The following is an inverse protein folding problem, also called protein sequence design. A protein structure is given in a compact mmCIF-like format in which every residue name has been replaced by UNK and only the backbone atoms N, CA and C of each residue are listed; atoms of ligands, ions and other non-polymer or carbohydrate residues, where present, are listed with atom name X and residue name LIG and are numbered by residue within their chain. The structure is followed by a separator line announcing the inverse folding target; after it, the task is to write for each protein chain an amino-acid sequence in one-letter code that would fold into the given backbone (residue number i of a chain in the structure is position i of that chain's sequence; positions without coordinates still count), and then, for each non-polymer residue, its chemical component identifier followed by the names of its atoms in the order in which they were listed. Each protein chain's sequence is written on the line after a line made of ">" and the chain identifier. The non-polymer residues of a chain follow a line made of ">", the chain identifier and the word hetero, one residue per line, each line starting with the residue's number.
data_IF_886642815633
#
_entry.id   IF_886642815633
#
_cell.length_a   1.000
_cell.length_b   1.000
_cell.length_c   1.000
_cell.angle_alpha   90.00
_cell.angle_beta   90.00
_cell.angle_gamma   90.00
#
_symmetry.space_group_name_H-M   'P 1'
#
loop_
_entity.id
_entity.type
_entity.pdbx_description
1 polymer ?
#
# COMPACT_ATOMS: atom_id res chain seq x y z
N UNK A 1 -41.89 -30.95 -26.00
CA UNK A 1 -41.76 -29.56 -25.59
C UNK A 1 -42.74 -29.40 -24.26
N UNK A 2 -42.28 -29.63 -22.70
CA UNK A 2 -42.84 -29.40 -21.69
C UNK A 2 -41.79 -28.57 -21.00
N UNK A 3 -43.28 -27.90 -20.31
CA UNK A 3 -42.72 -26.03 -19.71
C UNK A 3 -42.34 -26.63 -18.53
N UNK A 4 -40.87 -25.72 -18.10
CA UNK A 4 -40.12 -25.60 -16.62
C UNK A 4 -41.37 -24.65 -15.68
N UNK A 5 -42.82 -25.24 -15.45
CA UNK A 5 -43.36 -24.76 -14.11
C UNK A 5 -44.34 -25.57 -13.33
N UNK A 6 -43.97 -26.23 -12.09
CA UNK A 6 -44.55 -26.69 -11.47
C UNK A 6 -43.58 -27.75 -10.41
N UNK A 7 -42.86 -26.73 -9.11
CA UNK A 7 -42.28 -27.27 -8.10
C UNK A 7 -42.07 -26.46 -6.82
N UNK A 8 -43.53 -26.04 -6.81
CA UNK A 8 -43.39 -25.48 -5.33
C UNK A 8 -45.25 -25.92 -4.82
N UNK A 9 -45.48 -27.19 -4.52
CA UNK A 9 -46.64 -27.00 -3.37
C UNK A 9 -46.28 -28.41 -2.17
N UNK A 10 -46.29 -28.03 -1.11
CA UNK A 10 -47.11 -29.58 -0.18
C UNK A 10 -45.57 -29.49 0.66
N UNK A 11 -45.79 -29.25 1.72
CA UNK A 11 -45.15 -29.66 2.90
C UNK A 11 -46.07 -29.13 4.41
N UNK A 12 -46.39 -30.48 4.63
CA UNK A 12 -47.98 -29.89 6.03
C UNK A 12 -47.01 -30.32 6.92
N UNK A 13 -47.59 -29.66 8.14
CA UNK A 13 -46.77 -29.15 9.60
C UNK A 13 -47.28 -30.30 10.22
N UNK A 14 -45.89 -30.73 11.04
CA UNK A 14 -46.42 -31.79 12.21
C UNK A 14 -45.72 -30.90 13.58
N UNK A 15 -46.61 -30.55 14.83
CA UNK A 15 -46.47 -30.05 15.56
C UNK A 15 -45.69 -30.82 16.98
N UNK A 16 -44.53 -30.58 17.11
CA UNK A 16 -44.08 -31.85 17.85
C UNK A 16 -43.59 -30.92 19.52
N UNK A 17 -44.31 -31.31 20.59
CA UNK A 17 -44.06 -30.09 21.71
C UNK A 17 -42.91 -30.64 22.18
N UNK A 18 -41.79 -30.22 22.07
CA UNK A 18 -40.54 -30.44 22.99
C UNK A 18 -40.06 -29.10 24.19
N UNK A 19 -39.70 -29.29 25.53
CA UNK A 19 -39.17 -28.58 26.12
C UNK A 19 -37.77 -27.88 25.75
N UNK A 20 -38.32 -26.68 25.39
CA UNK A 20 -36.60 -25.94 25.35
C UNK A 20 -36.43 -25.45 26.96
N UNK A 21 -35.55 -26.17 27.39
CA UNK A 21 -34.80 -25.22 28.59
C UNK A 21 -34.30 -24.07 28.02
N UNK A 22 -34.40 -22.52 28.38
CA UNK A 22 -34.24 -21.71 28.45
C UNK A 22 -32.79 -21.32 28.63
N UNK A 23 -31.65 -21.74 28.20
CA UNK A 23 -29.91 -21.12 28.75
C UNK A 23 -29.73 -19.81 28.05
N UNK A 24 -29.74 -19.19 29.18
CA UNK A 24 -29.86 -17.73 29.19
C UNK A 24 -28.82 -17.35 27.66
N UNK A 25 -29.07 -16.54 26.57
CA UNK A 25 -28.49 -16.07 26.14
C UNK A 25 -27.62 -14.95 26.74
N UNK A 26 -26.23 -15.51 26.75
CA UNK A 26 -25.36 -14.40 27.50
C UNK A 26 -25.26 -13.26 25.86
N UNK A 27 -25.79 -12.20 26.43
CA UNK A 27 -25.87 -11.00 25.11
C UNK A 27 -24.11 -10.74 25.30
N UNK A 28 -23.44 -11.20 23.81
CA UNK A 28 -22.38 -10.64 23.97
C UNK A 28 -22.08 -9.28 23.65
N UNK A 29 -21.48 -8.67 24.48
CA UNK A 29 -21.81 -6.72 24.08
C UNK A 29 -21.79 -6.66 22.62
N UNK A 30 -22.61 -6.27 22.19
CA UNK A 30 -22.41 -5.19 21.14
C UNK A 30 -21.06 -4.48 20.77
N UNK A 31 -20.19 -4.99 19.73
CA UNK A 31 -18.93 -4.15 19.58
C UNK A 31 -19.72 -2.64 19.05
N UNK A 32 -18.77 -1.81 19.80
CA UNK A 32 -19.33 -0.04 19.76
C UNK A 32 -19.37 -0.24 18.30
N UNK A 33 -20.09 0.39 18.15
CA UNK A 33 -20.38 1.39 17.05
C UNK A 33 -19.90 2.25 16.78
N UNK A 34 -18.76 2.39 16.00
CA UNK A 34 -17.78 3.86 16.28
C UNK A 34 -18.70 4.99 16.65
N UNK A 35 -19.18 5.10 17.87
CA UNK A 35 -19.42 6.43 17.84
C UNK A 35 -18.89 7.80 18.09
N UNK A 36 -18.78 8.56 17.35
CA UNK A 36 -18.09 10.06 16.30
C UNK A 36 -18.09 10.27 18.28
N UNK A 37 -17.14 10.35 18.79
CA UNK A 37 -16.75 11.49 19.93
C UNK A 37 -16.83 12.49 19.31
N UNK A 38 -17.40 13.10 19.90
CA UNK A 38 -17.69 14.77 19.26
C UNK A 38 -16.60 15.36 18.96
N UNK A 39 -16.49 14.96 17.58
CA UNK A 39 -14.96 15.80 16.70
C UNK A 39 -14.86 16.79 16.63
N UNK A 40 -14.12 17.52 17.67
CA UNK A 40 -13.89 19.44 17.42
C UNK A 40 -14.14 19.37 15.76
N UNK A 41 -14.57 20.42 14.95
CA UNK A 41 -14.72 20.31 13.70
C UNK A 41 -13.05 20.92 13.51
N UNK A 42 -12.34 20.11 12.31
CA UNK A 42 -11.26 20.08 11.73
C UNK A 42 -10.72 21.34 11.70
N UNK A 43 -9.50 21.79 11.74
CA UNK A 43 -8.59 22.98 12.06
C UNK A 43 -9.42 23.37 10.73
N UNK A 44 -9.47 25.33 10.38
CA UNK A 44 -9.93 25.77 9.31
C UNK A 44 -8.70 25.54 7.94
N UNK A 45 -9.07 25.31 6.82
CA UNK A 45 -7.80 24.95 5.56
C UNK A 45 -6.86 25.74 5.66
N UNK A 46 -5.50 25.61 5.98
CA UNK A 46 -4.53 26.81 5.94
C UNK A 46 -4.40 27.65 4.53
N UNK A 47 -4.25 29.11 4.64
CA UNK A 47 -3.88 29.70 3.61
C UNK A 47 -5.65 30.10 2.52
N UNK A 48 -6.38 29.80 3.81
CA UNK A 48 -7.74 30.08 2.95
C UNK A 48 -7.89 28.98 1.45
N UNK A 49 -7.55 28.12 1.79
CA UNK A 49 -8.24 27.45 0.66
C UNK A 49 -8.90 26.58 0.73
N UNK A 50 -10.01 26.06 -0.15
CA UNK A 50 -11.43 25.48 0.33
C UNK A 50 -11.44 24.02 1.00
N UNK A 51 -10.51 24.02 0.87
CA UNK A 51 -10.50 22.37 2.06
C UNK A 51 -9.37 22.25 2.34
N UNK A 52 -8.62 20.57 3.03
CA UNK A 52 -7.74 20.60 3.88
C UNK A 52 -6.67 19.61 2.78
N UNK A 53 -5.39 20.05 2.70
CA UNK A 53 -4.94 19.13 1.59
C UNK A 53 -4.73 18.19 1.76
N UNK A 54 -4.76 17.24 1.11
CA UNK A 54 -3.84 15.84 1.80
C UNK A 54 -2.81 15.71 1.86
N UNK A 55 -2.20 14.70 2.83
CA UNK A 55 -0.81 14.74 2.58
C UNK A 55 0.13 13.48 1.90
N UNK A 56 0.36 14.14 0.71
CA UNK A 56 1.46 13.28 -0.01
C UNK A 56 3.07 12.98 0.43
N UNK A 57 3.10 12.08 1.40
CA UNK A 57 4.53 11.62 1.84
C UNK A 57 5.55 11.47 0.94
N UNK A 58 6.48 12.76 1.27
CA UNK A 58 7.76 12.57 0.30
C UNK A 58 7.85 13.14 -1.17
N UNK A 59 6.37 13.57 -1.37
CA UNK A 59 6.10 14.21 -2.35
C UNK A 59 5.33 15.42 -2.02
N UNK A 60 4.91 16.39 -3.00
CA UNK A 60 4.01 17.58 -2.97
C UNK A 60 2.97 17.81 -3.96
N UNK A 61 1.93 18.58 -3.69
CA UNK A 61 0.53 18.46 -4.34
C UNK A 61 0.89 19.87 -5.34
N UNK A 62 0.77 19.28 -6.62
CA UNK A 62 0.63 20.21 -7.76
C UNK A 62 0.04 21.72 -7.89
N UNK A 63 0.76 22.67 -7.79
CA UNK A 63 0.23 24.20 -7.66
C UNK A 63 -0.51 24.59 -8.92
N UNK A 64 -1.65 25.78 -8.39
CA UNK A 64 -2.33 26.43 -9.58
C UNK A 64 -2.43 27.45 -9.45
N UNK A 65 -2.87 28.43 -10.21
CA UNK A 65 -3.18 29.92 -10.30
C UNK A 65 -5.11 29.82 -11.10
N UNK A 66 -5.61 30.74 -10.13
CA UNK A 66 -6.75 30.76 -10.98
C UNK A 66 -6.61 31.93 -12.21
N UNK A 67 -7.19 31.80 -13.52
CA UNK A 67 -7.28 32.48 -14.69
C UNK A 67 -8.77 33.12 -15.27
N UNK A 68 -9.35 33.79 -14.77
CA UNK A 68 -10.87 33.69 -15.56
C UNK A 68 -11.78 32.93 -14.82
N UNK A 69 -11.78 32.45 -13.80
CA UNK A 69 -12.53 31.18 -12.98
C UNK A 69 -11.92 29.68 -13.44
N UNK A 70 -10.96 29.52 -14.09
CA UNK A 70 -10.22 28.52 -14.12
C UNK A 70 -9.24 28.31 -13.59
N UNK A 71 -9.22 27.06 -13.23
CA UNK A 71 -7.93 26.99 -12.02
C UNK A 71 -6.76 26.00 -13.25
N UNK A 72 -5.75 26.83 -13.52
CA UNK A 72 -4.74 26.39 -14.67
C UNK A 72 -3.58 25.63 -13.10
N UNK A 73 -3.42 24.71 -14.31
CA UNK A 73 -2.30 23.23 -13.84
C UNK A 73 -1.07 23.37 -15.17
N UNK A 74 -0.04 23.50 -14.55
CA UNK A 74 1.25 23.02 -15.63
C UNK A 74 1.60 21.59 -15.09
N UNK A 75 1.46 20.57 -15.98
CA UNK A 75 2.12 19.18 -16.15
C UNK A 75 3.52 19.34 -16.57
N UNK A 76 4.44 18.90 -16.44
CA UNK A 76 5.77 18.16 -16.74
C UNK A 76 6.51 17.57 -17.13
N UNK A 77 6.01 16.41 -17.64
CA UNK A 77 6.12 15.11 -18.33
C UNK A 77 7.85 15.12 -18.47
N UNK A 78 9.15 14.25 -17.37
CA UNK A 78 10.52 14.67 -17.85
C UNK A 78 11.23 13.73 -16.93
N UNK A 79 12.26 13.15 -17.46
CA UNK A 79 13.61 12.74 -16.79
C UNK A 79 13.39 12.84 -15.41
N UNK A 80 13.87 11.99 -14.39
CA UNK A 80 13.87 12.01 -12.88
C UNK A 80 14.81 10.95 -12.26
N UNK A 81 15.30 11.84 -11.26
CA UNK A 81 16.08 11.06 -10.17
C UNK A 81 15.70 10.83 -9.29
N UNK A 82 15.01 9.81 -8.71
CA UNK A 82 14.44 9.61 -6.81
C UNK A 82 15.05 8.56 -6.14
N UNK A 83 15.31 9.05 -5.12
CA UNK A 83 15.63 8.25 -4.16
C UNK A 83 14.92 7.41 -3.84
N UNK A 84 14.92 6.35 -4.08
CA UNK A 84 14.09 4.99 -3.09
C UNK A 84 13.90 5.08 -1.91
N UNK A 85 15.28 4.55 -1.55
CA UNK A 85 15.64 4.95 -0.26
C UNK A 85 17.05 5.04 0.28
N UNK A 86 17.35 5.29 1.66
CA UNK A 86 18.85 5.74 1.82
C UNK A 86 19.80 5.20 0.83
N UNK A 87 20.92 5.58 0.19
CA UNK A 87 21.75 5.33 -0.79
C UNK A 87 21.49 4.13 -1.74
N UNK A 88 20.05 4.63 -2.16
CA UNK A 88 19.60 3.52 -3.25
C UNK A 88 18.64 5.00 -4.31
N UNK A 89 19.29 5.15 -5.54
CA UNK A 89 18.29 5.82 -6.41
C UNK A 89 18.21 5.62 -7.72
N UNK A 90 16.94 6.11 -8.28
CA UNK A 90 16.50 5.41 -9.79
C UNK A 90 16.46 6.61 -10.55
N UNK A 91 16.48 6.63 -11.63
CA UNK A 91 16.46 7.02 -12.50
C UNK A 91 15.07 6.72 -13.32
N UNK A 92 14.49 7.83 -13.31
CA UNK A 92 13.28 7.56 -13.69
C UNK A 92 12.61 8.55 -14.72
N UNK A 93 11.06 7.98 -15.04
CA UNK A 93 10.56 9.39 -15.80
C UNK A 93 9.50 9.57 -14.73
N UNK A 94 8.60 11.14 -14.63
CA UNK A 94 7.68 11.09 -13.72
C UNK A 94 7.44 12.88 -14.04
N UNK A 95 6.79 13.52 -13.56
CA UNK A 95 6.30 15.11 -13.48
C UNK A 95 6.55 15.64 -12.81
N UNK A 96 7.19 16.99 -13.28
CA UNK A 96 7.46 17.91 -12.04
C UNK A 96 8.55 17.64 -11.02
N UNK A 97 9.88 17.42 -11.70
CA UNK A 97 10.97 16.82 -10.91
C UNK A 97 10.91 15.63 -9.49
N UNK A 98 9.44 14.80 -9.65
CA UNK A 98 9.05 13.35 -8.89
C UNK A 98 8.42 12.78 -9.73
N UNK A 99 8.69 11.14 -9.03
CA UNK A 99 7.91 10.29 -9.11
C UNK A 99 7.58 9.60 -7.98
N UNK A 100 6.36 9.22 -7.55
CA UNK A 100 5.20 9.32 -8.32
C UNK A 100 4.81 11.37 -8.60
N UNK A 101 4.18 11.53 -9.93
CA UNK A 101 4.24 13.06 -9.87
C UNK A 101 3.48 13.55 -8.93
N UNK A 102 3.70 14.91 -9.31
CA UNK A 102 2.46 15.85 -7.75
C UNK A 102 0.88 15.87 -7.69
N UNK A 103 0.35 15.25 -6.64
CA UNK A 103 -0.88 15.33 -6.39
C UNK A 103 -1.53 16.10 -6.42
N UNK A 104 -2.44 16.17 -7.81
CA UNK A 104 -3.51 17.19 -8.30
C UNK A 104 -4.71 17.29 -7.45
N UNK A 105 -5.07 18.60 -6.63
CA UNK A 105 -5.54 18.94 -5.86
C UNK A 105 -6.81 19.83 -6.67
N UNK A 106 -8.16 19.22 -6.66
CA UNK A 106 -9.36 20.26 -6.54
C UNK A 106 -10.51 20.24 -6.22
N UNK A 107 -11.80 20.89 -6.45
CA UNK A 107 -12.97 20.80 -5.91
C UNK A 107 -13.64 20.64 -6.60
N UNK A 108 -14.69 19.58 -6.14
CA UNK A 108 -16.17 19.46 -6.69
C UNK A 108 -16.85 20.50 -7.40
N UNK A 109 -16.78 20.55 -9.19
CA UNK A 109 -17.45 21.43 -9.54
C UNK A 109 -16.36 22.67 -10.54
N UNK A 110 -15.02 22.36 -9.79
CA UNK A 110 -14.10 23.06 -10.04
C UNK A 110 -14.25 23.28 -11.90
N UNK A 111 -13.10 24.39 -12.77
CA UNK A 111 -13.03 23.90 -14.21
C UNK A 111 -12.00 23.67 -14.15
N UNK A 112 -10.94 23.09 -14.80
CA UNK A 112 -9.99 22.79 -14.49
C UNK A 112 -8.87 23.01 -15.74
N UNK A 113 -7.91 24.08 -16.39
CA UNK A 113 -6.79 24.01 -17.33
C UNK A 113 -6.14 22.96 -17.55
N UNK A 114 -5.14 22.14 -17.72
CA UNK A 114 -4.29 21.76 -17.69
C UNK A 114 -2.87 21.57 -18.80
N UNK A 115 -2.21 22.18 -18.55
CA UNK A 115 -0.62 22.08 -19.78
C UNK A 115 -0.14 21.50 -19.61
N UNK A 116 0.00 20.05 -20.03
CA UNK A 116 0.91 18.74 -20.55
C UNK A 116 2.33 19.16 -21.10
N UNK A 117 2.94 19.71 -21.13
CA UNK A 117 4.46 19.74 -21.57
C UNK A 117 5.38 18.60 -21.66
N UNK A 118 5.71 17.77 -22.58
CA UNK A 118 6.43 16.47 -22.71
C UNK A 118 7.95 17.24 -23.47
N UNK A 119 8.89 16.41 -22.08
CA UNK A 119 10.33 17.07 -21.89
C UNK A 119 11.27 15.20 -22.32
N UNK A 120 9.98 14.09 -22.45
CA UNK A 120 10.61 12.91 -22.56
C UNK A 120 11.24 12.79 -23.98
N UNK A 121 12.40 11.93 -24.15
CA UNK A 121 12.52 11.64 -25.13
C UNK A 121 11.54 10.60 -26.40
N UNK A 122 10.84 10.58 -26.06
CA UNK A 122 9.40 9.86 -26.65
C UNK A 122 8.15 10.52 -26.92
N UNK A 123 7.19 10.31 -27.62
CA UNK A 123 5.61 10.93 -27.30
C UNK A 123 4.84 10.04 -26.05
N UNK A 124 4.12 11.17 -25.46
CA UNK A 124 3.29 10.77 -24.28
C UNK A 124 1.58 11.13 -24.54
N UNK A 125 1.14 11.03 -23.88
CA UNK A 125 -0.03 11.42 -23.03
C UNK A 125 -0.34 11.41 -22.11
N UNK A 126 -1.77 11.72 -21.17
CA UNK A 126 -2.13 11.95 -20.08
C UNK A 126 -3.36 11.18 -20.03
N UNK A 127 -3.93 10.22 -19.56
CA UNK A 127 -5.27 9.58 -18.95
C UNK A 127 -5.68 10.29 -17.49
N UNK A 128 -7.00 10.59 -17.73
CA UNK A 128 -7.16 11.15 -16.15
C UNK A 128 -7.85 9.99 -15.56
N UNK A 129 -7.61 9.43 -15.16
CA UNK A 129 -8.03 7.94 -14.95
C UNK A 129 -8.87 7.74 -13.71
N UNK A 130 -10.37 7.37 -14.18
CA UNK A 130 -11.36 7.64 -13.11
C UNK A 130 -12.64 8.98 -13.43
N UNK A 131 -11.79 9.54 -14.11
CA UNK A 131 -12.26 10.93 -14.24
C UNK A 131 -13.61 10.93 -15.23
N UNK A 132 -14.82 11.93 -14.92
CA UNK A 132 -16.07 12.06 -15.92
C UNK A 132 -15.86 13.51 -16.75
N UNK A 133 -15.48 13.33 -17.80
CA UNK A 133 -14.55 14.24 -18.27
C UNK A 133 -15.06 14.13 -19.68
N UNK A 134 -15.26 14.86 -20.76
CA UNK A 134 -15.46 14.97 -22.40
C UNK A 134 -14.45 14.03 -23.47
N UNK A 135 -14.92 13.26 -24.10
CA UNK A 135 -14.14 12.28 -24.78
C UNK A 135 -12.60 12.63 -25.36
N UNK A 136 -12.50 13.63 -25.92
CA UNK A 136 -11.31 14.44 -26.30
C UNK A 136 -10.41 14.92 -25.29
N UNK A 137 -10.92 14.79 -24.11
CA UNK A 137 -10.09 14.81 -23.24
C UNK A 137 -9.41 13.89 -22.11
N UNK A 138 -9.34 12.67 -22.74
CA UNK A 138 -9.53 11.21 -22.40
C UNK A 138 -7.82 10.78 -22.43
N UNK A 139 -7.47 11.06 -23.39
CA UNK A 139 -5.82 11.51 -23.25
C UNK A 139 -5.17 10.13 -23.83
N UNK A 140 -5.83 9.18 -24.20
CA UNK A 140 -5.74 7.94 -24.98
C UNK A 140 -5.26 8.24 -26.17
N UNK A 141 -4.23 7.61 -26.76
CA UNK A 141 -3.03 7.70 -28.09
C UNK A 141 -3.29 7.25 -29.19
N UNK A 142 -3.87 7.61 -30.04
CA UNK A 142 -4.16 6.92 -31.25
C UNK A 142 -5.97 6.94 -31.32
N UNK A 143 -6.74 6.86 -29.88
CA UNK A 143 -8.25 6.90 -30.06
C UNK A 143 -8.79 8.59 -29.68
N UNK A 144 -8.45 9.55 -28.82
CA UNK A 144 -9.20 10.65 -28.45
C UNK A 144 -7.97 11.70 -29.02
N UNK A 145 -6.47 11.53 -28.86
CA UNK A 145 -6.19 12.46 -29.10
C UNK A 145 -4.92 12.01 -30.12
N UNK A 146 -3.92 12.52 -30.97
CA UNK A 146 -2.42 12.34 -31.09
C UNK A 146 -1.55 12.17 -30.00
N UNK A 147 -0.55 11.65 -30.29
CA UNK A 147 0.42 11.49 -29.05
C UNK A 147 1.56 13.30 -28.82
N UNK A 148 1.92 13.52 -27.87
CA UNK A 148 2.47 14.60 -27.02
C UNK A 148 3.82 14.36 -27.94
N UNK A 149 3.93 15.24 -28.84
CA UNK A 149 5.76 14.50 -28.81
C UNK A 149 6.71 15.48 -28.44
N UNK A 150 7.75 15.21 -28.45
CA UNK A 150 9.14 15.81 -27.53
C UNK A 150 9.08 17.47 -27.65
N UNK A 151 8.95 17.99 -26.59
CA UNK A 151 9.29 19.84 -26.87
C UNK A 151 7.36 20.58 -26.73
N UNK A 152 6.82 19.74 -27.22
CA UNK A 152 5.19 20.03 -27.23
C UNK A 152 4.01 20.34 -26.61
N UNK A 153 3.26 20.89 -25.94
CA UNK A 153 2.54 21.26 -25.16
C UNK A 153 1.21 20.91 -25.90
N UNK A 154 0.22 20.38 -24.78
CA UNK A 154 -1.18 19.83 -25.27
C UNK A 154 -2.00 20.49 -23.90
N UNK A 155 -3.50 20.95 -24.14
CA UNK A 155 -4.24 21.67 -23.25
C UNK A 155 -5.55 20.34 -23.08
N UNK A 156 -5.63 20.04 -21.59
CA UNK A 156 -7.02 19.64 -21.14
C UNK A 156 -7.80 20.51 -20.21
N UNK A 157 -8.96 20.55 -20.73
CA UNK A 157 -9.76 21.74 -20.02
C UNK A 157 -11.31 20.62 -20.03
N UNK A 158 -11.83 21.25 -18.59
CA UNK A 158 -12.82 19.68 -18.13
C UNK A 158 -13.25 20.64 -16.62
N UNK A 159 -14.39 20.05 -16.09
CA UNK A 159 -14.76 19.77 -15.32
C UNK A 159 -14.54 19.09 -14.33
N UNK A 160 -14.04 19.23 -12.98
CA UNK A 160 -14.11 17.98 -12.06
C UNK A 160 -15.51 17.95 -11.61
N UNK A 161 -16.31 17.00 -12.10
CA UNK A 161 -17.83 16.81 -11.28
C UNK A 161 -17.84 15.85 -10.29
N UNK A 162 -16.99 15.28 -9.74
CA UNK A 162 -16.99 14.04 -8.37
C UNK A 162 -16.32 13.99 -7.54
N UNK A 163 -16.33 14.42 -6.31
CA UNK A 163 -15.56 14.28 -5.54
C UNK A 163 -15.38 12.59 -5.37
N UNK A 164 -14.02 12.35 -4.21
CA UNK A 164 -13.04 11.30 -4.57
C UNK A 164 -11.50 11.25 -4.84
N UNK A 165 -11.12 10.05 -5.06
CA UNK A 165 -9.86 9.53 -5.30
C UNK A 165 -9.72 9.10 -7.09
N UNK A 166 -8.73 9.57 -7.46
CA UNK A 166 -8.34 9.39 -8.61
C UNK A 166 -6.31 9.26 -8.47
N UNK A 167 -6.49 8.83 -10.38
CA UNK A 167 -5.13 8.66 -10.86
C UNK A 167 -5.37 9.72 -11.89
N UNK A 168 -3.47 9.96 -12.60
CA UNK A 168 -3.29 10.20 -13.55
C UNK A 168 -2.09 9.73 -13.91
N UNK A 169 -2.37 8.94 -15.57
CA UNK A 169 -1.21 8.37 -16.22
C UNK A 169 -0.46 8.12 -17.54
N UNK A 170 0.11 8.09 -17.75
CA UNK A 170 0.30 7.87 -19.78
C UNK A 170 -0.82 7.17 -20.28
N UNK A 171 -1.29 7.10 -21.38
CA UNK A 171 -1.74 6.06 -22.13
C UNK A 171 -1.12 6.19 -23.42
N UNK A 172 0.22 6.37 -23.94
CA UNK A 172 1.05 5.95 -24.35
C UNK A 172 2.41 5.79 -24.43
N UNK A 173 2.90 4.36 -25.01
CA UNK A 173 3.63 3.53 -24.50
C UNK A 173 3.43 3.42 -23.07
N UNK A 174 2.22 2.82 -22.86
CA UNK A 174 2.04 2.59 -21.91
C UNK A 174 3.24 1.97 -20.74
N UNK A 175 3.64 0.32 -21.08
CA UNK A 175 4.05 -0.40 -20.42
C UNK A 175 5.48 0.07 -20.32
N UNK A 176 6.47 0.74 -21.03
CA UNK A 176 7.83 1.88 -20.86
C UNK A 176 7.26 2.21 -19.84
N UNK A 177 6.35 3.55 -19.85
CA UNK A 177 6.31 4.92 -19.05
C UNK A 177 5.92 4.87 -17.99
N UNK A 178 5.02 3.76 -17.75
CA UNK A 178 4.07 3.43 -16.04
C UNK A 178 5.45 2.63 -15.65
N UNK A 179 6.53 1.43 -16.40
CA UNK A 179 7.55 1.18 -15.23
C UNK A 179 8.70 2.26 -15.46
N UNK A 180 8.84 3.15 -15.94
CA UNK A 180 9.63 3.94 -15.76
C UNK A 180 9.26 4.96 -14.26
N UNK A 181 7.90 4.76 -14.15
CA UNK A 181 7.28 5.36 -13.22
C UNK A 181 6.44 6.75 -13.23
N UNK A 182 5.99 6.38 -14.53
CA UNK A 182 5.31 7.75 -14.84
C UNK A 182 3.78 7.70 -14.47
N UNK A 183 3.36 8.08 -13.47
CA UNK A 183 2.33 8.09 -12.48
C UNK A 183 1.81 9.31 -11.81
N UNK A 184 0.71 9.59 -11.09
CA UNK A 184 0.25 10.62 -10.18
C UNK A 184 -1.14 10.81 -9.38
N UNK A 185 -1.47 11.26 -8.76
CA UNK A 185 -2.55 11.17 -7.76
C UNK A 185 -3.47 12.38 -7.90
N UNK A 186 -4.74 12.16 -8.20
CA UNK A 186 -5.52 13.08 -8.64
C UNK A 186 -6.89 13.09 -7.24
N UNK A 187 -7.01 14.43 -6.42
CA UNK A 187 -7.93 14.13 -5.71
C UNK A 187 -9.44 15.58 -5.92
N UNK A 188 -10.13 14.91 -6.03
CA UNK A 188 -11.38 15.99 -5.88
C UNK A 188 -12.01 15.87 -4.56
N UNK A 189 -11.58 17.08 -3.86
CA UNK A 189 -12.50 17.26 -2.41
C UNK A 189 -14.19 17.67 -2.76
N UNK A 190 -14.76 17.11 -2.28
CA UNK A 190 -16.52 18.03 -1.85
C UNK A 190 -16.41 19.26 -1.91
N UNK A 191 -17.50 19.67 -2.92
CA UNK A 191 -17.81 21.06 -2.65
C UNK A 191 -18.58 21.95 -1.12
N UNK A 192 -18.77 20.79 -0.27
CA UNK A 192 -19.17 21.24 1.16
C UNK A 192 -17.57 20.44 2.08
N UNK A 193 -16.79 21.07 2.46
CA UNK A 193 -15.90 20.75 3.08
C UNK A 193 -15.72 19.80 4.58
N UNK A 194 -17.60 20.03 5.19
CA UNK A 194 -17.67 19.12 6.41
C UNK A 194 -17.86 17.92 5.79
N UNK A 195 -18.21 17.75 4.61
CA UNK A 195 -18.73 16.54 4.24
C UNK A 195 -17.29 15.58 4.14
N UNK A 196 -17.39 14.58 4.81
CA UNK A 196 -16.21 13.41 5.04
C UNK A 196 -15.01 14.31 5.40
N UNK A 197 -15.15 15.10 6.29
CA UNK A 197 -14.00 15.47 6.75
C UNK A 197 -13.65 14.03 7.58
N UNK A 198 -11.91 14.47 7.73
CA UNK A 198 -11.46 13.85 8.53
C UNK A 198 -9.86 14.52 8.78
N UNK A 199 -9.14 14.13 10.31
CA UNK A 199 -8.32 14.99 11.17
C UNK A 199 -6.79 15.34 10.04
N UNK A 200 -6.80 13.75 9.54
CA UNK A 200 -5.32 13.66 8.67
C UNK A 200 -6.08 12.48 7.29
N UNK A 201 -5.57 13.22 6.12
CA UNK A 201 -6.02 12.42 4.88
C UNK A 201 -4.57 12.21 3.88
N UNK A 202 -3.96 10.88 3.94
CA UNK A 202 -2.68 10.31 3.54
C UNK A 202 -3.19 9.84 2.04
N UNK A 203 -1.79 9.97 1.18
CA UNK A 203 -1.73 9.61 0.12
C UNK A 203 -0.69 8.78 -0.46
N UNK A 204 -1.32 7.24 -0.83
CA UNK A 204 -0.55 6.66 -1.52
C UNK A 204 -0.26 5.88 -2.85
N UNK A 205 0.73 6.26 -3.74
CA UNK A 205 0.53 5.51 -4.80
C UNK A 205 1.45 4.15 -4.78
N UNK A 206 0.95 3.01 -5.32
CA UNK A 206 1.62 2.36 -4.72
C UNK A 206 2.63 1.74 -6.64
N UNK A 207 3.79 1.67 -6.61
CA UNK A 207 4.78 1.67 -7.27
C UNK A 207 5.28 0.31 -7.29
N UNK A 208 5.48 -0.36 -8.28
CA UNK A 208 6.63 -1.22 -8.42
C UNK A 208 7.91 -1.38 -9.90
N UNK A 209 8.85 -1.54 -9.44
CA UNK A 209 10.22 -1.40 -10.37
C UNK A 209 11.14 -2.67 -10.77
N UNK A 210 11.12 -3.26 -11.54
CA UNK A 210 12.60 -4.11 -11.70
C UNK A 210 14.18 -3.13 -11.73
N UNK A 211 14.87 -3.24 -10.95
CA UNK A 211 16.20 -2.65 -11.30
C UNK A 211 16.93 -3.30 -10.44
N UNK A 212 18.10 -3.74 -11.19
CA UNK A 212 19.23 -4.21 -11.39
C UNK A 212 20.05 -4.13 -10.32
N UNK A 213 20.37 -4.87 -9.40
CA UNK A 213 21.54 -4.63 -8.41
C UNK A 213 22.64 -3.82 -8.79
N UNK A 214 23.16 -2.64 -8.32
CA UNK A 214 24.42 -2.41 -8.90
C UNK A 214 23.65 -1.12 -9.86
N UNK A 215 22.65 -1.30 -10.60
CA UNK A 215 22.05 -0.04 -11.88
C UNK A 215 21.05 0.67 -11.35
N UNK A 216 20.33 1.62 -12.01
CA UNK A 216 20.01 2.79 -11.98
C UNK A 216 19.08 3.15 -12.58
N UNK A 217 18.75 2.49 -13.19
CA UNK A 217 18.22 2.27 -14.60
C UNK A 217 16.50 1.19 -14.30
N UNK A 218 15.11 1.35 -14.00
CA UNK A 218 14.33 0.09 -14.39
C UNK A 218 14.41 -0.69 -15.74
N UNK A 219 14.39 -1.67 -15.67
CA UNK A 219 14.26 -2.53 -17.26
C UNK A 219 12.66 -2.38 -17.17
N UNK A 220 12.57 -1.74 -18.48
CA UNK A 220 11.36 -1.45 -18.76
C UNK A 220 10.21 -2.75 -19.80
N UNK A 221 10.93 -3.66 -19.82
CA UNK A 221 10.69 -5.46 -20.83
C UNK A 221 10.04 -6.09 -19.55
N UNK A 222 10.73 -5.86 -18.13
CA UNK A 222 9.67 -6.72 -17.62
C UNK A 222 8.18 -6.24 -16.76
N UNK A 223 7.48 -7.70 -17.00
CA UNK A 223 6.09 -7.20 -16.47
C UNK A 223 5.52 -7.91 -15.23
N UNK A 224 6.93 -8.93 -14.83
CA UNK A 224 5.87 -10.00 -13.97
C UNK A 224 7.14 -10.21 -12.94
N UNK A 225 8.52 -9.72 -13.07
CA UNK A 225 9.17 -10.08 -11.74
C UNK A 225 10.25 -9.25 -11.37
N UNK A 226 9.38 -8.18 -10.73
CA UNK A 226 9.59 -6.64 -10.17
C UNK A 226 10.30 -7.86 -8.81
N UNK A 227 11.56 -6.20 -8.24
CA UNK A 227 12.49 -6.31 -7.80
C UNK A 227 12.21 -5.57 -6.51
N UNK A 228 11.53 -4.45 -6.64
CA UNK A 228 11.14 -3.20 -5.86
C UNK A 228 9.67 -3.16 -5.81
N UNK A 229 9.40 -3.01 -4.31
CA UNK A 229 8.05 -2.41 -4.21
C UNK A 229 8.01 -1.01 -3.31
N UNK A 230 7.25 -0.10 -3.88
CA UNK A 230 6.80 0.90 -2.83
C UNK A 230 6.02 1.69 -2.69
N UNK A 231 5.60 2.38 -1.47
CA UNK A 231 4.68 3.51 -1.60
C UNK A 231 5.05 4.85 -2.47
N UNK A 232 4.18 5.76 -3.15
CA UNK A 232 5.33 6.75 -3.20
C UNK A 232 6.66 6.80 -4.26
N UNK A 233 6.87 5.52 -4.39
CA UNK A 233 8.08 5.42 -5.09
C UNK A 233 9.50 5.72 -4.31
N UNK A 234 8.87 5.07 -2.68
CA UNK A 234 10.03 4.68 -1.79
C UNK A 234 9.82 3.53 -1.17
N UNK A 235 10.70 2.43 -1.01
CA UNK A 235 10.67 1.81 0.02
C UNK A 235 11.30 2.36 1.32
N UNK A 236 10.58 1.31 2.50
CA UNK A 236 11.31 1.41 3.54
C UNK A 236 12.32 1.09 3.89
N UNK A 237 13.14 1.69 4.37
CA UNK A 237 12.85 3.05 5.65
C UNK A 237 13.09 4.53 4.48
N UNK A 238 12.58 4.49 3.30
CA UNK A 238 12.89 5.70 2.51
C UNK A 238 11.88 6.36 2.63
N UNK A 239 10.74 5.82 3.13
CA UNK A 239 9.21 6.47 3.32
C UNK A 239 8.86 7.01 4.49
N UNK A 240 8.50 8.38 4.92
CA UNK A 240 8.45 8.75 5.65
C UNK A 240 6.84 8.17 6.70
N UNK A 241 6.71 8.46 7.79
CA UNK A 241 5.70 7.68 8.57
C UNK A 241 4.46 8.74 9.12
N UNK A 242 3.68 7.97 9.19
CA UNK A 242 2.16 8.97 9.17
C UNK A 242 1.99 8.96 10.55
N UNK A 243 2.30 10.41 11.27
CA UNK A 243 1.86 10.68 12.51
C UNK A 243 0.75 11.19 12.73
N UNK A 244 0.05 10.60 13.16
CA UNK A 244 -1.12 11.58 14.28
C UNK A 244 -1.50 11.38 15.54
N UNK A 245 -2.52 11.93 16.39
CA UNK A 245 -2.51 11.88 17.07
C UNK A 245 -3.63 10.91 17.86
N UNK A 246 -3.83 10.61 19.18
CA UNK A 246 -4.67 9.73 19.22
C UNK A 246 -6.04 10.55 19.23
N UNK A 247 -7.25 9.54 19.09
CA UNK A 247 -8.35 10.13 18.18
C UNK A 247 -8.91 10.51 17.01
N UNK A 248 -7.32 11.12 16.51
CA UNK A 248 -7.66 11.63 14.91
C UNK A 248 -8.40 10.71 14.35
N UNK A 249 -9.18 11.30 13.53
CA UNK A 249 -10.14 10.52 12.29
C UNK A 249 -9.00 10.23 11.15
N UNK A 250 -8.59 9.18 11.04
CA UNK A 250 -7.60 9.13 9.71
C UNK A 250 -7.96 8.49 7.93
N UNK A 251 -8.14 9.58 6.88
CA UNK A 251 -8.26 8.39 5.97
C UNK A 251 -6.80 8.50 5.31
N UNK A 252 -6.56 6.86 4.29
CA UNK A 252 -6.18 6.66 3.73
C UNK A 252 -5.95 6.36 2.04
N UNK A 253 -5.60 6.79 1.65
CA UNK A 253 -6.48 6.73 -0.11
C UNK A 253 -5.06 6.08 -0.58
N UNK A 254 -5.27 4.81 -0.95
CA UNK A 254 -4.42 4.50 -1.68
C UNK A 254 -4.72 3.74 -3.27
N UNK A 255 -4.30 4.22 -4.24
CA UNK A 255 -4.00 4.08 -5.67
C UNK A 255 -2.76 2.92 -6.33
N UNK A 256 -3.48 1.71 -7.27
CA UNK A 256 -2.50 0.83 -7.52
C UNK A 256 -2.28 0.97 -9.44
N UNK A 257 -1.32 1.20 -9.63
CA UNK A 257 -0.71 1.60 -10.65
C UNK A 257 0.71 0.03 -11.26
N UNK A 258 -0.15 -1.13 -10.86
CA UNK A 258 1.33 -1.92 -11.02
C UNK A 258 0.82 -3.14 -11.73
N UNK A 259 1.10 -4.08 -11.97
CA UNK A 259 1.18 -5.37 -12.44
C UNK A 259 -0.03 -6.30 -11.54
N UNK A 260 0.48 -5.95 -10.27
CA UNK A 260 -0.23 -7.03 -9.28
C UNK A 260 -1.84 -6.40 -8.24
N UNK A 261 -2.28 -7.21 -7.78
CA UNK A 261 -2.97 -6.60 -6.76
C UNK A 261 -2.09 -6.35 -5.40
N UNK A 262 -2.67 -5.52 -4.36
CA UNK A 262 -1.90 -5.58 -3.24
C UNK A 262 -2.85 -5.36 -2.20
N UNK A 263 -3.01 -6.51 -1.39
CA UNK A 263 -3.59 -6.45 0.12
C UNK A 263 -3.18 -5.50 0.79
N UNK A 264 -3.56 -4.13 1.61
CA UNK A 264 -3.24 -3.41 2.02
C UNK A 264 -3.37 -3.91 3.27
N UNK A 265 -2.34 -4.18 4.65
CA UNK A 265 -2.88 -3.82 5.94
C UNK A 265 -2.31 -2.67 6.96
N UNK A 266 -3.43 -2.77 8.11
CA UNK A 266 -3.22 -1.59 9.04
C UNK A 266 -2.77 -2.57 10.13
N UNK A 267 -1.97 -2.65 11.73
CA UNK A 267 -2.01 -2.90 12.34
C UNK A 267 -2.50 -1.98 13.58
N UNK A 268 -3.02 -2.85 14.37
CA UNK A 268 -3.49 -2.27 15.88
C UNK A 268 -5.34 -1.86 15.60
N UNK A 269 -5.53 -1.31 14.40
CA UNK A 269 -6.98 -0.75 14.07
C UNK A 269 -7.65 -1.39 13.10
N UNK A 270 -9.05 -1.29 13.38
CA UNK A 270 -9.90 -1.63 12.07
C UNK A 270 -10.22 -0.60 11.67
N UNK A 271 -10.73 -0.52 10.31
CA UNK A 271 -11.03 0.66 9.34
C UNK A 271 -12.34 0.07 8.28
N UNK A 272 -13.16 1.53 7.60
CA UNK A 272 -14.17 1.00 6.93
C UNK A 272 -13.82 1.29 5.46
N UNK A 273 -13.52 1.08 4.61
CA UNK A 273 -13.39 1.21 2.95
C UNK A 273 -14.31 2.52 2.70
N UNK A 274 -14.16 3.67 3.00
CA UNK A 274 -15.34 4.60 2.91
C UNK A 274 -14.80 5.47 0.86
N UNK A 275 -14.41 4.81 0.26
CA UNK A 275 -14.33 5.08 -1.38
C UNK A 275 -13.45 4.11 -1.84
N UNK A 276 -14.17 3.88 -3.17
CA UNK A 276 -13.87 3.38 -4.01
C UNK A 276 -13.35 4.42 -5.31
N UNK A 277 -12.75 3.59 -6.08
CA UNK A 277 -12.50 4.10 -8.11
C UNK A 277 -13.66 4.89 -8.16
N UNK A 278 -15.03 4.47 -8.10
CA UNK A 278 -16.35 4.79 -8.28
C UNK A 278 -16.47 6.00 -7.36
N UNK A 279 -16.31 6.12 -6.44
CA UNK A 279 -16.13 7.58 -5.82
C UNK A 279 -16.93 7.40 -4.05
N UNK A 280 -17.16 7.68 -3.03
CA UNK A 280 -17.50 7.73 -2.45
C UNK A 280 -18.88 6.58 -2.06
N UNK A 281 -18.24 5.70 -0.83
CA UNK A 281 -19.40 4.30 -0.53
C UNK A 281 -20.57 4.89 0.65
N UNK A 282 -21.22 4.64 0.33
CA UNK A 282 -22.72 4.90 1.20
C UNK A 282 -22.12 4.55 2.39
N UNK A 283 -22.59 5.00 3.62
CA UNK A 283 -22.55 4.69 5.39
C UNK A 283 -22.89 3.28 5.68
N UNK A 284 -24.41 3.02 5.17
CA UNK A 284 -25.11 1.70 5.01
C UNK A 284 -24.42 0.59 4.41
N UNK A 285 -23.36 0.98 3.37
CA UNK A 285 -22.64 0.05 2.86
C UNK A 285 -20.91 -0.43 3.08
N UNK A 286 -20.61 0.09 4.12
CA UNK A 286 -19.96 -0.24 4.98
C UNK A 286 -19.67 -0.72 5.53
N UNK A 287 -18.45 -1.82 5.85
CA UNK A 287 -17.53 -2.63 6.86
C UNK A 287 -16.33 -2.78 7.20
N UNK A 288 -16.24 -3.04 8.74
CA UNK A 288 -15.05 -2.97 9.13
C UNK A 288 -14.00 -4.18 8.43
N UNK A 289 -12.73 -3.76 8.11
CA UNK A 289 -11.86 -4.25 7.47
C UNK A 289 -10.59 -3.93 8.50
N UNK A 290 -9.12 -4.79 8.69
CA UNK A 290 -7.59 -4.91 8.68
C UNK A 290 -7.45 -4.77 7.45
N UNK A 291 -7.56 -5.70 6.27
CA UNK A 291 -6.71 -5.72 5.28
C UNK A 291 -7.81 -5.55 4.10
N UNK A 292 -7.16 -4.59 3.05
CA UNK A 292 -8.38 -4.17 1.91
C UNK A 292 -7.45 -4.22 0.38
N UNK A 293 -8.13 -5.27 -0.42
CA UNK A 293 -7.52 -5.44 -1.54
C UNK A 293 -7.77 -4.65 -2.44
N UNK A 294 -6.54 -3.82 -3.33
CA UNK A 294 -6.39 -2.97 -4.51
C UNK A 294 -5.63 -3.99 -5.80
N UNK A 295 -7.00 -3.94 -6.23
CA UNK A 295 -6.62 -4.65 -7.84
C UNK A 295 -5.74 -3.45 -8.56
N UNK A 296 -5.34 -3.70 -9.38
CA UNK A 296 -4.60 -3.13 -10.70
C UNK A 296 -5.70 -2.24 -11.33
N UNK A 297 -5.29 -1.00 -11.40
CA UNK A 297 -6.36 0.34 -11.98
C UNK A 297 -7.04 0.64 -11.00
N UNK A 298 -7.19 0.25 -9.44
CA UNK A 298 -8.29 0.58 -8.62
C UNK A 298 -7.44 1.37 -7.46
N UNK A 299 -8.44 2.31 -6.88
CA UNK A 299 -8.42 3.33 -5.72
C UNK A 299 -8.89 3.07 -4.73
N UNK A 300 -8.78 2.98 -3.11
CA UNK A 300 -9.36 3.15 -2.12
C UNK A 300 -9.17 3.81 -1.01
N UNK A 301 -10.32 4.78 -0.73
CA UNK A 301 -10.13 5.37 0.46
C UNK A 301 -10.40 4.24 1.84
N UNK A 302 -9.82 4.26 2.73
CA UNK A 302 -10.13 3.77 3.91
C UNK A 302 -10.33 4.88 5.17
N UNK A 303 -10.64 4.60 6.30
CA UNK A 303 -10.74 5.15 7.54
C UNK A 303 -10.57 4.19 8.45
N UNK A 304 -10.07 5.12 9.73
CA UNK A 304 -9.76 4.54 11.02
C UNK A 304 -9.76 5.86 11.67
N UNK A 305 -10.58 5.82 13.05
CA UNK A 305 -10.10 6.11 14.54
C UNK A 305 -8.35 6.08 15.28
N UNK A 306 -7.73 6.42 15.07
CA UNK A 306 -6.42 6.16 15.64
C UNK A 306 -6.61 6.26 17.41
N UNK A 307 -6.84 5.21 17.76
CA UNK A 307 -7.95 4.71 18.68
C UNK A 307 -6.28 4.40 20.20
N UNK A 308 -5.52 3.87 19.62
CA UNK A 308 -4.35 2.84 19.98
C UNK A 308 -2.92 3.64 20.04
N UNK A 309 -2.47 4.15 21.17
CA UNK A 309 -0.81 4.69 20.78
C UNK A 309 0.12 4.07 21.01
N UNK A 310 0.91 4.36 19.83
CA UNK A 310 2.26 3.59 19.30
C UNK A 310 2.31 3.40 18.00
N UNK A 311 3.65 2.48 17.68
CA UNK A 311 3.77 2.79 16.12
C UNK A 311 3.46 1.40 15.91
N UNK A 312 2.46 1.65 14.43
CA UNK A 312 1.94 0.49 14.20
C UNK A 312 1.94 0.23 12.59
N UNK A 313 2.45 -1.02 12.31
CA UNK A 313 2.65 -1.49 11.00
C UNK A 313 1.45 -0.99 9.93
N UNK A 314 1.92 -0.30 8.59
CA UNK A 314 1.07 -0.17 7.73
C UNK A 314 1.57 -0.61 6.10
N UNK A 315 1.72 -1.99 5.82
CA UNK A 315 1.86 -2.72 4.85
C UNK A 315 1.49 -3.62 4.12
N UNK A 316 1.99 -3.85 2.94
CA UNK A 316 1.15 -5.11 1.75
C UNK A 316 1.36 -6.43 2.20
N UNK A 317 0.27 -6.92 2.68
CA UNK A 317 0.39 -8.20 3.07
C UNK A 317 0.75 -9.76 2.34
N UNK A 318 1.20 -9.29 0.99
CA UNK A 318 2.15 -10.04 0.52
C UNK A 318 3.58 -10.29 0.70
N UNK A 319 4.32 -11.04 0.89
CA UNK A 319 5.18 -10.95 2.02
C UNK A 319 6.16 -10.74 1.15
N UNK A 320 6.39 -11.34 0.01
CA UNK A 320 7.40 -10.73 -0.98
C UNK A 320 7.44 -9.09 -1.41
N UNK A 321 6.46 -8.57 -1.18
CA UNK A 321 6.13 -7.28 -1.64
C UNK A 321 6.77 -5.90 -0.26
N UNK A 322 7.25 -6.93 0.73
CA UNK A 322 7.33 -5.96 2.75
C UNK A 322 9.12 -6.98 2.36
N UNK A 323 9.70 -7.40 1.41
CA UNK A 323 10.81 -7.36 1.42
C UNK A 323 11.56 -6.85 -0.12
N UNK A 324 13.07 -6.20 -0.16
CA UNK A 324 13.81 -6.06 -1.51
C UNK A 324 14.02 -7.04 -2.04
N UNK A 325 13.36 -7.50 -3.11
CA UNK A 325 13.66 -8.70 -3.36
C UNK A 325 15.11 -8.46 -4.40
N UNK A 326 16.04 -7.96 -4.07
CA UNK A 326 17.17 -7.47 -4.98
C UNK A 326 18.08 -8.85 -4.38
N UNK A 327 18.15 -9.95 -5.17
CA UNK A 327 18.73 -10.88 -4.37
C UNK A 327 18.15 -12.71 -3.95
N UNK A 328 17.07 -12.45 -4.64
CA UNK A 328 16.01 -13.63 -4.64
C UNK A 328 16.33 -14.81 -4.87
N UNK A 329 17.55 -15.32 -6.02
CA UNK A 329 18.08 -16.17 -6.59
C UNK A 329 18.64 -16.87 -5.66
N UNK A 330 18.93 -16.98 -4.13
CA UNK A 330 19.61 -16.99 -3.24
C UNK A 330 18.26 -18.17 -2.54
N UNK A 331 18.92 -19.87 -2.91
CA UNK A 331 17.95 -20.56 -1.91
C UNK A 331 18.13 -20.43 -0.06
N UNK A 332 16.90 -20.57 -0.18
CA UNK A 332 16.70 -20.36 1.89
C UNK A 332 16.24 -21.98 2.62
N UNK A 333 17.06 -22.02 3.31
CA UNK A 333 16.38 -22.75 4.18
C UNK A 333 15.47 -22.56 5.45
N UNK A 334 14.73 -21.55 5.21
CA UNK A 334 13.52 -21.53 6.30
C UNK A 334 12.69 -22.77 6.91
N UNK A 335 12.58 -22.79 8.19
CA UNK A 335 12.15 -24.24 8.84
C UNK A 335 12.90 -25.03 8.70
N UNK A 336 14.23 -25.47 9.03
CA UNK A 336 15.16 -26.28 8.59
C UNK A 336 15.83 -25.84 9.87
N UNK A 337 16.20 -27.18 10.13
CA UNK A 337 17.46 -27.09 11.52
C UNK A 337 18.75 -27.31 10.48
N UNK A 338 19.28 -25.89 10.39
CA UNK A 338 20.24 -25.97 9.84
C UNK A 338 21.78 -26.14 10.33
N UNK A 339 21.93 -25.95 11.44
CA UNK A 339 23.17 -25.95 12.28
C UNK A 339 24.16 -27.32 11.75
N UNK A 340 25.56 -26.60 11.09
CA UNK A 340 26.37 -26.76 10.67
C UNK A 340 26.52 -27.09 8.70
N UNK A 341 24.40 -26.70 8.70
CA UNK A 341 24.23 -26.89 7.16
C UNK A 341 24.67 -25.91 6.32
N UNK A 342 24.67 -24.21 6.80
CA UNK A 342 25.07 -23.60 6.63
C UNK A 342 26.71 -22.96 6.21
N UNK A 343 27.32 -23.63 6.54
CA UNK A 343 29.13 -23.41 6.69
C UNK A 343 29.62 -24.74 5.21
N UNK A 344 29.01 -25.72 5.39
CA UNK A 344 28.90 -26.82 4.40
C UNK A 344 28.30 -26.24 2.99
N UNK A 345 27.20 -25.49 2.96
CA UNK A 345 26.27 -25.19 1.49
C UNK A 345 27.24 -23.72 1.33
N UNK A 346 28.04 -22.96 2.24
CA UNK A 346 28.75 -21.80 1.86
C UNK A 346 30.14 -22.10 1.43
N UNK A 347 30.67 -23.49 1.54
CA UNK A 347 32.03 -23.97 0.44
C UNK A 347 31.43 -24.59 -0.92
N UNK A 348 30.07 -24.57 -1.46
CA UNK A 348 29.62 -24.88 -2.30
C UNK A 348 28.93 -24.69 -2.87
N UNK A 349 28.47 -23.02 -2.37
CA UNK A 349 27.97 -21.89 -3.46
C UNK A 349 28.06 -20.69 -2.17
N UNK A 350 29.60 -20.29 -2.46
CA UNK A 350 29.72 -18.95 -2.10
C UNK A 350 29.06 -17.56 -1.53
N UNK A 351 28.07 -17.16 -2.55
CA UNK A 351 27.36 -16.36 -2.26
C UNK A 351 25.86 -16.84 -1.27
N UNK A 352 26.15 -18.05 -0.56
CA UNK A 352 24.62 -18.96 0.03
C UNK A 352 24.89 -18.33 1.28
N UNK A 353 23.12 -17.46 1.37
CA UNK A 353 22.51 -16.66 2.36
C UNK A 353 21.66 -17.43 3.03
N UNK A 354 21.98 -17.53 4.76
CA UNK A 354 21.10 -18.60 5.54
C UNK A 354 20.51 -17.49 6.14
N UNK A 355 18.76 -17.21 6.15
CA UNK A 355 18.51 -16.66 6.63
C UNK A 355 18.30 -17.08 8.11
N UNK A 356 18.79 -16.22 9.66
CA UNK A 356 18.37 -16.66 10.71
C UNK A 356 19.66 -17.27 11.64
N UNK A 357 20.64 -17.98 10.44
CA UNK A 357 21.33 -19.02 11.33
C UNK A 357 22.73 -17.66 12.85
N UNK A 358 22.54 -17.01 12.57
CA UNK A 358 23.20 -16.12 14.20
C UNK A 358 22.52 -15.27 15.10
N UNK A 359 21.21 -15.68 15.32
CA UNK A 359 20.29 -15.11 16.07
C UNK A 359 19.75 -13.92 16.12
N UNK A 360 20.89 -13.20 15.10
CA UNK A 360 20.37 -11.60 15.05
C UNK A 360 19.20 -11.42 13.93
N UNK A 361 18.46 -10.32 13.87
CA UNK A 361 17.39 -10.09 13.07
C UNK A 361 18.37 -9.92 11.45
N UNK A 362 17.49 -10.15 10.64
CA UNK A 362 17.76 -10.46 8.97
C UNK A 362 18.43 -8.74 9.12
N UNK A 363 17.89 -7.40 10.01
CA UNK A 363 18.51 -6.06 9.54
C UNK A 363 19.78 -6.01 9.94
N UNK A 364 20.51 -7.01 11.09
CA UNK A 364 22.22 -6.75 11.55
C UNK A 364 23.19 -7.43 10.53
N UNK A 365 22.75 -8.18 9.27
CA UNK A 365 23.41 -8.61 8.44
C UNK A 365 24.22 -7.80 7.46
N UNK A 366 25.26 -7.36 7.47
CA UNK A 366 26.54 -6.79 6.84
C UNK A 366 27.08 -7.44 5.43
N UNK A 367 26.06 -8.01 4.69
CA UNK A 367 26.55 -8.37 3.66
C UNK A 367 26.91 -6.82 2.07
N UNK A 368 28.16 -7.41 1.87
CA UNK A 368 28.86 -6.72 1.02
C UNK A 368 27.79 -6.63 -0.79
N UNK A 369 26.75 -5.75 -0.24
CA UNK A 369 26.00 -5.42 -1.64
C UNK A 369 26.82 -4.80 -3.04
N UNK A 370 26.26 -4.80 -4.05
CA UNK A 370 26.70 -3.48 -5.03
C UNK A 370 26.28 -2.21 -4.55
N UNK A 371 27.34 -1.44 -5.28
CA UNK A 371 26.43 -0.08 -5.22
C UNK A 371 24.95 0.04 -5.78
N UNK A 372 24.53 1.14 -4.94
CA UNK A 372 23.07 1.75 -5.32
C UNK A 372 21.81 0.18 -5.21
N UNK A 373 22.68 -0.35 -4.35
CA UNK A 373 21.70 -1.65 -4.18
C UNK A 373 20.88 -1.66 -2.29
N UNK A 374 19.28 -2.03 -2.52
CA UNK A 374 19.05 -1.78 -0.96
C UNK A 374 19.07 -3.67 -0.56
N UNK A 375 19.53 -3.38 0.98
CA UNK A 375 19.12 -4.56 1.56
C UNK A 375 18.25 -5.39 1.77
N UNK A 376 17.43 -6.69 1.37
CA UNK A 376 16.36 -7.12 1.50
C UNK A 376 15.05 -6.51 2.79
N UNK A 377 16.13 -6.57 4.20
CA UNK A 377 15.31 -5.99 4.97
C UNK A 377 16.05 -4.40 5.38
N UNK A 378 15.58 -3.24 5.74
CA UNK A 378 16.76 -2.12 6.07
C UNK A 378 15.85 -1.04 6.84
N UNK A 379 16.00 -1.05 8.26
CA UNK A 379 15.08 -0.05 8.96
C UNK A 379 15.27 -0.59 10.47
N UNK A 380 16.21 0.49 11.53
CA UNK A 380 15.97 0.18 12.75
C UNK A 380 14.75 0.81 13.32
N UNK A 381 14.52 -0.03 14.40
CA UNK A 381 13.64 -0.37 15.22
C UNK A 381 13.84 0.47 16.89
N UNK A 382 12.71 -0.11 17.68
CA UNK A 382 12.99 0.15 19.00
C UNK A 382 13.82 -0.91 19.57
N UNK A 383 13.92 -1.88 19.19
CA UNK A 383 14.02 -3.66 19.59
C UNK A 383 15.19 -3.77 18.35
N UNK A 384 15.64 -2.89 17.77
CA UNK A 384 16.99 -3.79 16.63
C UNK A 384 15.68 -3.56 15.00
N UNK A 385 16.92 -4.40 14.11
CA UNK A 385 16.12 -4.29 12.86
C UNK A 385 14.85 -4.37 12.68
N UNK A 386 14.17 -3.81 11.76
CA UNK A 386 12.50 -4.19 11.37
C UNK A 386 12.52 -5.32 10.02
N UNK A 387 12.34 -6.06 10.73
CA UNK A 387 12.28 -7.33 9.56
C UNK A 387 11.19 -7.00 8.22
N UNK A 388 10.97 -5.88 7.88
CA UNK A 388 10.12 -5.39 6.36
C UNK A 388 11.11 -4.44 5.66
N UNK A 389 10.53 -4.66 4.30
CA UNK A 389 11.52 -3.43 3.52
C UNK A 389 10.00 -3.06 2.45
N UNK A 390 10.49 -2.47 1.47
CA UNK A 390 9.69 -2.08 0.67
C UNK A 390 8.29 -1.44 0.75
N UNK A 391 7.37 -2.20 0.06
CA UNK A 391 5.73 -1.50 0.56
C UNK A 391 5.38 -1.58 2.00
N UNK A 392 6.49 -0.50 3.24
CA UNK A 392 5.94 -0.98 4.47
C UNK A 392 6.11 0.41 4.89
N UNK A 393 5.50 1.09 5.85
CA UNK A 393 5.67 2.48 6.21
C UNK A 393 4.89 2.30 8.06
N UNK A 394 5.28 3.55 9.33
CA UNK A 394 4.65 3.30 10.37
C UNK A 394 3.72 4.26 10.55
N UNK A 395 2.54 3.71 11.19
CA UNK A 395 1.65 4.73 11.70
C UNK A 395 1.89 5.36 13.11
N UNK A 396 2.14 6.52 13.52
CA UNK A 396 2.59 6.83 14.67
C UNK A 396 1.42 7.51 15.28
N UNK A 397 1.12 6.77 16.47
CA UNK A 397 0.00 7.07 16.80
C UNK A 397 0.05 8.04 18.56
N UNK A 398 0.19 8.89 19.04
CA UNK A 398 0.91 10.07 20.22
C UNK A 398 -0.64 10.46 20.65
N UNK A 399 -0.29 9.77 22.29
CA UNK A 399 -0.95 11.14 23.18
C UNK A 399 -0.91 12.34 23.52
N UNK A 400 0.32 12.90 23.33
CA UNK A 400 0.75 14.52 23.70
C UNK A 400 1.14 14.93 22.13
N UNK A 401 0.72 14.24 21.38
CA UNK A 401 0.42 15.21 19.72
C UNK A 401 -0.30 16.53 19.77
N UNK A 402 -0.20 17.83 19.71
CA UNK A 402 -0.71 18.67 19.58
C UNK A 402 -1.70 18.59 17.85
N UNK A 403 -2.62 19.07 18.30
CA UNK A 403 -3.45 18.83 16.59
C UNK A 403 -2.90 20.04 15.89
N UNK A 404 -2.63 19.64 14.53
CA UNK A 404 -1.82 20.91 13.71
C UNK A 404 -0.11 20.68 13.42
N UNK A 405 0.40 19.70 14.75
CA UNK A 405 1.90 19.82 14.56
C UNK A 405 1.61 18.20 14.75
N UNK A 406 2.78 17.71 13.32
CA UNK A 406 2.56 16.47 12.55
C UNK A 406 3.75 15.62 12.57
N UNK A 407 4.79 16.48 12.77
CA UNK A 407 6.36 16.36 13.20
C UNK A 407 6.65 15.08 13.49
N UNK A 408 7.54 14.10 13.08
CA UNK A 408 7.70 12.93 13.75
C UNK A 408 8.19 12.56 14.96
N UNK A 409 7.39 11.92 16.12
CA UNK A 409 7.72 12.09 17.58
C UNK A 409 9.11 11.33 18.18
N UNK A 410 9.29 10.58 16.63
CA UNK A 410 10.30 9.54 17.40
C UNK A 410 9.62 8.23 17.33
N UNK A 411 10.33 7.08 17.91
CA UNK A 411 9.57 5.79 17.94
C UNK A 411 9.26 5.78 19.31
N UNK A 412 7.85 5.01 19.76
CA UNK A 412 7.23 4.93 20.55
C UNK A 412 7.67 4.35 22.05
N UNK A 413 7.91 5.19 23.26
CA UNK A 413 8.43 4.87 24.41
C UNK A 413 7.13 3.68 25.27
N UNK A 414 7.30 2.13 24.99
CA UNK A 414 6.41 1.28 25.99
C UNK A 414 6.43 1.96 27.00
N UNK A 415 4.92 1.78 27.78
CA UNK A 415 4.80 1.81 28.93
C UNK A 415 5.54 0.25 30.04
N UNK A 416 6.52 0.13 31.15
CA UNK A 416 6.53 -0.98 31.86
C UNK A 416 5.47 -1.96 31.82
N UNK A 417 6.30 -3.03 31.32
CA UNK A 417 5.18 -4.15 31.39
C UNK A 417 4.00 -4.74 30.47
N UNK A 418 4.22 -3.57 29.45
CA UNK A 418 3.31 -3.65 27.99
C UNK A 418 3.89 -4.44 26.89
N UNK A 419 5.23 -4.66 26.96
CA UNK A 419 6.18 -5.35 26.18
C UNK A 419 6.42 -7.12 26.33
N UNK A 420 5.94 -7.82 25.44
CA UNK A 420 6.13 -9.32 25.56
C UNK A 420 7.64 -9.74 25.94
N UNK A 421 8.02 -10.33 26.91
CA UNK A 421 8.88 -10.90 27.59
C UNK A 421 9.58 -12.38 27.48
N UNK A 422 10.47 -12.80 27.51
CA UNK A 422 11.06 -14.04 27.99
C UNK A 422 10.28 -14.55 29.16
N UNK A 423 9.59 -15.66 29.18
CA UNK A 423 8.77 -16.28 30.05
C UNK A 423 10.18 -17.20 30.85
N UNK A 424 10.74 -17.00 31.94
CA UNK A 424 11.42 -17.94 32.79
C UNK A 424 10.81 -19.03 33.93
N UNK A 425 9.34 -18.94 33.71
CA UNK A 425 8.69 -19.87 34.89
C UNK A 425 8.40 -21.13 34.38
N UNK A 426 7.78 -21.65 34.92
CA UNK A 426 7.29 -23.19 34.18
C UNK A 426 6.12 -22.57 32.72
N UNK A 427 6.38 -23.54 32.30
CA UNK A 427 5.18 -23.45 31.34
C UNK A 427 4.06 -24.56 31.70
N UNK A 428 2.67 -24.03 31.53
CA UNK A 428 2.03 -25.06 31.49
C UNK A 428 1.65 -26.19 30.27
N UNK A 429 1.75 -27.26 30.79
CA UNK A 429 1.25 -28.43 30.22
C UNK A 429 1.13 -28.34 28.33
N UNK A 430 1.08 -28.44 27.24
CA UNK A 430 0.51 -28.15 26.15
C UNK A 430 -0.52 -29.32 26.38
N UNK A 431 -2.33 -28.56 26.22
CA UNK A 431 -3.08 -29.37 26.43
C UNK A 431 -3.55 -29.94 24.68
N UNK A 432 -3.32 -31.19 25.09
CA UNK A 432 -3.49 -32.13 23.51
C UNK A 432 -4.88 -31.62 22.69
N UNK A 433 -4.57 -31.31 21.47
CA UNK A 433 -5.67 -31.11 20.85
C UNK A 433 -6.48 -32.41 20.43
N UNK A 434 -7.77 -32.23 20.55
CA UNK A 434 -8.85 -33.23 20.16
C UNK A 434 -9.19 -33.13 18.75
N UNK A 435 -9.42 -34.50 18.43
CA UNK A 435 -10.55 -34.30 17.13
C UNK A 435 -12.00 -33.77 17.68
N UNK A 436 -12.79 -33.90 16.54
CA UNK A 436 -14.47 -33.30 16.38
C UNK A 436 -15.13 -34.35 17.57
N UNK A 437 -14.80 -35.98 17.39
CA UNK A 437 -15.11 -36.67 18.04
C UNK A 437 -14.75 -36.33 19.88
N UNK A 438 -13.67 -35.74 19.67
CA UNK A 438 -12.91 -36.05 21.15
C UNK A 438 -11.79 -36.79 21.54
N UNK A 439 -11.34 -37.16 20.50
CA UNK A 439 -10.19 -38.29 20.94
C UNK A 439 -8.95 -37.72 20.80
N UNK A 440 -7.67 -37.95 21.28
CA UNK A 440 -6.33 -36.97 21.55
C UNK A 440 -5.90 -37.15 20.32
N UNK A 441 -5.71 -36.41 19.67
CA UNK A 441 -4.64 -36.15 18.31
C UNK A 441 -3.48 -37.24 18.58
N UNK A 442 -2.38 -37.59 18.11
CA UNK A 442 -1.57 -38.34 18.37
C UNK A 442 -0.14 -37.15 18.06
N UNK A 443 0.59 -37.24 18.94
CA UNK A 443 1.67 -35.91 19.09
C UNK A 443 2.72 -35.82 17.77
N UNK A 444 2.39 -35.17 17.26
CA UNK A 444 3.27 -34.64 15.73
C UNK A 444 4.92 -35.59 16.15
N UNK A 445 5.12 -36.22 15.76
CA UNK A 445 6.37 -37.08 15.46
C UNK A 445 6.86 -35.84 13.97
N UNK A 446 8.42 -35.21 14.40
CA UNK A 446 8.99 -34.43 13.65
C UNK A 446 9.44 -35.09 12.34
N UNK A 447 9.20 -34.63 11.04
CA UNK A 447 9.24 -35.51 9.82
C UNK A 447 10.48 -35.55 9.82
N UNK A 448 11.08 -36.88 9.22
CA UNK A 448 12.08 -37.24 8.95
C UNK A 448 12.31 -36.53 7.49
N UNK A 449 13.36 -35.62 7.40
CA UNK A 449 13.38 -34.62 6.11
C UNK A 449 14.37 -35.02 5.68
N UNK A 450 13.76 -35.82 4.75
CA UNK A 450 15.28 -36.56 3.32
C UNK A 450 15.40 -35.25 2.46
N UNK A 451 16.02 -34.87 2.44
CA UNK A 451 17.45 -33.65 1.91
C UNK A 451 17.45 -34.49 0.12
N UNK A 452 16.93 -33.69 -0.84
CA UNK A 452 17.33 -33.84 -1.99
C UNK A 452 17.74 -32.78 -2.80
N UNK A 453 19.06 -32.53 -2.90
CA UNK A 453 19.73 -31.26 -3.64
C UNK A 453 19.56 -31.48 -4.67
N UNK A 454 18.56 -30.41 -5.50
CA UNK A 454 18.22 -30.64 -7.33
C UNK A 454 19.41 -29.58 -7.31
N UNK A 455 20.37 -30.12 -8.22
CA UNK A 455 21.11 -29.01 -8.84
C UNK A 455 21.04 -28.27 -9.95
N UNK A 456 21.14 -26.47 -10.13
CA UNK A 456 20.61 -25.88 -10.47
C UNK A 456 20.40 -26.68 -12.47
N UNK A 457 19.41 -26.66 -12.84
CA UNK A 457 19.77 -26.79 -14.38
C UNK A 457 20.84 -25.63 -14.88
N UNK A 458 21.71 -25.60 -15.30
CA UNK A 458 22.48 -24.63 -16.40
C UNK A 458 21.72 -24.44 -17.21
N UNK A 459 21.85 -23.13 -16.91
CA UNK A 459 21.27 -22.31 -18.18
C UNK A 459 22.32 -23.14 -19.52
N UNK A 460 22.04 -23.61 -20.54
CA UNK A 460 22.54 -23.49 -21.77
C UNK A 460 22.28 -22.45 -22.93
N UNK A 461 23.22 -21.65 -22.46
CA UNK A 461 23.12 -20.34 -23.82
C UNK A 461 23.11 -21.22 -24.92
N UNK A 462 22.07 -20.91 -26.08
CA UNK A 462 21.71 -21.16 -27.31
C UNK A 462 21.81 -19.69 -27.77
N UNK A 463 23.05 -19.96 -29.09
CA UNK A 463 23.37 -18.81 -29.98
C UNK A 463 21.77 -17.68 -30.72
#
# INVERSE_FOLDING_TARGET
>A
MSSRRDFFTGAAALVGAGLVSRVGAATLPEAPIMQSAATQPPPAPPNGRPYHPVVTLNGWSLPWRMNNGVKEFHLIAEPVVREIAPGMKANLWGYNGQSPGPTIEVVEGDRVRIFVTNRLPEHTSIHWHGQRLPNGMDGVTGLTQPGIAPGKTFVYEFVARRAGTFMYHPHADEMVQMAMGMMGFWVTHPKDPARHAVDRDFVFLLNAYDIEPGSYTPRVNEMLDFNLWTFNSRAFPGIDSMNVRQGDRVRIRAGNLTMTNHPIHLHGHEFEVTGTDGGWTRPESRWPEVTTDIAVGQMRAIEFIASEPGDWAFHCHKSHHTMNAMGHDVPTLIGVDHRGVAEKIAKLVPDYMVMGDKGGSMGDMEMPLPDNTLPMMSGQGPFGGIEMGGMFTVVKVRKDQQRGDYRDPGWYKHPAGTVAYEWRGETPAAVRSRDAGGRALPAATPPEVEFTVRKPRGHQGGH
#
